data_IF_967096137111
#
_entry.id   IF_967096137111
#
_cell.length_a   1.000
_cell.length_b   1.000
_cell.length_c   1.000
_cell.angle_alpha   90.00
_cell.angle_beta   90.00
_cell.angle_gamma   90.00
#
_symmetry.space_group_name_H-M   'P 1'
#
loop_
_entity.id
_entity.type
_entity.pdbx_description
1 polymer ?
#
# COMPACT_ATOMS: atom_id res chain seq x y z
N UNK A 1 -19.34 6.34 -14.69
CA UNK A 1 -17.57 6.11 -14.80
C UNK A 1 -17.04 6.92 -15.23
N UNK A 2 -16.04 7.76 -14.57
CA UNK A 2 -14.93 8.57 -14.79
C UNK A 2 -13.60 7.90 -15.21
N UNK A 3 -13.75 7.25 -16.56
CA UNK A 3 -12.56 7.11 -17.37
C UNK A 3 -11.27 7.67 -16.71
N UNK A 4 -11.02 8.87 -16.57
CA UNK A 4 -9.87 9.58 -15.67
C UNK A 4 -9.24 8.69 -14.31
N UNK A 5 -10.38 8.83 -13.32
CA UNK A 5 -10.01 7.77 -12.07
C UNK A 5 -9.80 6.87 -12.74
N UNK A 6 -10.40 5.78 -13.17
CA UNK A 6 -9.83 4.45 -13.59
C UNK A 6 -8.50 4.08 -13.91
N UNK A 7 -7.81 5.19 -15.22
CA UNK A 7 -6.73 4.42 -15.67
C UNK A 7 -5.54 5.98 -14.50
N UNK A 8 -5.99 6.81 -13.89
CA UNK A 8 -5.17 7.01 -13.12
C UNK A 8 -4.86 5.73 -12.04
N UNK A 9 -5.78 5.26 -11.14
CA UNK A 9 -5.84 4.29 -10.43
C UNK A 9 -5.00 3.18 -11.12
N UNK A 10 -5.46 2.59 -12.57
CA UNK A 10 -4.66 1.48 -13.01
C UNK A 10 -2.70 2.07 -13.10
N UNK A 11 -2.73 3.07 -13.17
CA UNK A 11 -1.25 3.51 -13.49
C UNK A 11 -0.29 3.64 -12.05
N UNK A 12 -1.28 4.13 -11.10
CA UNK A 12 -0.58 4.15 -10.09
C UNK A 12 -0.62 2.93 -8.86
N UNK A 13 -1.10 1.65 -9.59
CA UNK A 13 -1.42 0.49 -9.32
C UNK A 13 -0.14 -0.06 -10.07
N UNK A 14 0.42 -0.48 -11.22
CA UNK A 14 1.16 -0.71 -11.51
C UNK A 14 2.61 -0.10 -11.27
N UNK A 15 2.22 1.07 -11.14
CA UNK A 15 3.78 1.52 -10.89
C UNK A 15 4.28 1.59 -8.87
N UNK A 16 2.91 1.40 -8.34
CA UNK A 16 3.08 0.51 -7.05
C UNK A 16 3.19 -0.67 -6.77
N UNK A 17 2.90 -1.78 -7.44
CA UNK A 17 3.46 -3.02 -7.43
C UNK A 17 4.92 -3.02 -8.24
N UNK A 18 5.16 -2.35 -9.36
CA UNK A 18 6.61 -1.97 -9.69
C UNK A 18 7.76 -1.71 -8.81
N UNK A 19 7.31 -0.95 -8.17
CA UNK A 19 7.88 -0.22 -7.19
C UNK A 19 8.39 -1.09 -5.57
N UNK A 20 7.22 -2.07 -5.58
CA UNK A 20 7.24 -3.01 -4.22
C UNK A 20 8.18 -4.32 -4.58
N UNK A 21 8.04 -4.88 -5.81
CA UNK A 21 8.50 -6.16 -6.07
C UNK A 21 10.11 -6.15 -7.21
N UNK A 22 10.46 -4.69 -7.02
CA UNK A 22 11.88 -4.64 -7.54
C UNK A 22 12.15 -3.21 -5.97
N UNK A 23 12.20 -3.66 -5.12
CA UNK A 23 12.86 -3.35 -3.72
C UNK A 23 14.46 -2.79 -4.11
N UNK A 24 14.74 -1.42 -4.61
CA UNK A 24 16.74 -1.03 -4.58
C UNK A 24 16.78 -1.27 -3.34
N UNK A 25 16.36 -0.98 -2.47
CA UNK A 25 17.09 -0.95 -0.98
C UNK A 25 16.19 -1.94 -0.25
N UNK A 26 16.94 -2.86 0.72
CA UNK A 26 16.68 -3.99 1.56
C UNK A 26 15.75 -3.24 2.80
N UNK A 27 15.75 -2.10 2.74
CA UNK A 27 15.06 -1.85 4.34
C UNK A 27 13.12 -2.05 4.39
N UNK A 28 12.67 -2.69 5.23
CA UNK A 28 11.20 -3.11 5.71
C UNK A 28 10.51 -1.94 5.35
N UNK A 29 11.36 -0.69 5.59
CA UNK A 29 10.29 0.39 5.52
C UNK A 29 9.84 0.52 3.98
N UNK A 30 11.00 1.00 3.24
CA UNK A 30 11.01 1.14 1.73
C UNK A 30 9.83 0.07 1.11
N UNK A 31 9.92 -1.24 1.29
CA UNK A 31 8.93 -1.86 0.71
C UNK A 31 7.55 -1.73 1.36
N UNK A 32 7.74 -1.26 2.58
CA UNK A 32 6.31 -0.50 3.58
C UNK A 32 5.45 0.66 2.85
N UNK A 33 6.20 1.25 2.21
CA UNK A 33 6.02 2.98 1.34
C UNK A 33 5.63 2.32 -0.23
N UNK A 34 6.28 1.70 -0.88
CA UNK A 34 6.21 1.32 -2.03
C UNK A 34 4.50 0.40 -1.63
N UNK A 35 4.31 -0.53 -0.93
CA UNK A 35 3.33 -1.10 -0.65
C UNK A 35 2.41 -0.12 -0.87
N UNK A 36 1.64 0.87 -0.37
CA UNK A 36 0.90 1.48 0.26
C UNK A 36 0.44 2.65 -1.06
N UNK A 37 2.14 2.61 -1.64
CA UNK A 37 1.54 3.57 -3.37
C UNK A 37 0.71 2.35 -3.94
N UNK A 38 1.24 1.55 -3.98
CA UNK A 38 0.23 0.60 -4.90
C UNK A 38 -1.20 -0.02 -4.28
N UNK A 39 -1.39 -0.10 -2.89
CA UNK A 39 -2.88 0.25 -2.65
C UNK A 39 -3.74 1.59 -2.99
N UNK A 40 -2.80 2.45 -2.73
CA UNK A 40 -3.70 4.23 -3.24
C UNK A 40 -4.58 3.71 -4.70
N UNK A 41 -3.68 2.61 -5.30
CA UNK A 41 -3.96 2.71 -6.87
C UNK A 41 -5.04 2.00 -6.82
N UNK A 42 -5.44 0.94 -6.25
CA UNK A 42 -6.89 0.36 -5.96
C UNK A 42 -7.78 0.94 -5.07
N UNK A 43 -8.01 1.83 -4.65
CA UNK A 43 -8.70 3.23 -3.46
C UNK A 43 -8.95 3.92 -4.93
N UNK A 44 -8.21 4.60 -5.81
CA UNK A 44 -8.82 5.17 -6.72
C UNK A 44 -9.75 4.44 -7.67
N UNK A 45 -8.59 3.05 -8.12
CA UNK A 45 -9.76 2.30 -9.22
C UNK A 45 -11.63 1.72 -8.08
N UNK A 46 -11.26 1.71 -7.59
CA UNK A 46 -12.47 1.39 -6.12
C UNK A 46 -13.70 2.54 -6.27
N UNK A 47 -13.23 3.48 -5.98
CA UNK A 47 -13.69 4.91 -6.02
C UNK A 47 -13.95 5.41 -7.46
N UNK A 48 -13.42 5.32 -8.95
CA UNK A 48 -14.18 4.87 -10.15
C UNK A 48 -15.69 4.10 -10.19
N UNK A 49 -15.65 3.37 -8.96
CA UNK A 49 -16.71 1.64 -9.66
C UNK A 49 -17.89 2.78 -8.24
N UNK A 50 -17.83 3.66 -7.54
CA UNK A 50 -18.76 4.05 -6.85
C UNK A 50 -19.14 3.20 -5.77
N UNK A 51 -18.73 2.05 -5.71
CA UNK A 51 -18.38 1.01 -4.39
C UNK A 51 -17.77 1.31 -3.14
N UNK A 52 -19.02 1.86 -2.35
CA UNK A 52 -18.18 2.45 -1.32
C UNK A 52 -17.82 2.11 0.10
N UNK A 53 -19.07 0.67 0.13
CA UNK A 53 -18.80 -0.37 0.81
C UNK A 53 -17.68 -0.72 1.16
N UNK A 54 -16.85 -1.40 -0.76
CA UNK A 54 -15.99 -1.74 -0.74
C UNK A 54 -14.93 -0.63 -0.46
N UNK A 55 -15.03 0.47 -1.01
CA UNK A 55 -13.88 1.65 -0.16
C UNK A 55 -13.40 1.67 0.89
N UNK A 56 -14.51 1.97 1.89
CA UNK A 56 -14.46 1.72 3.75
C UNK A 56 -13.60 0.64 3.65
N UNK A 57 -13.83 0.03 3.43
CA UNK A 57 -13.85 -1.82 4.51
C UNK A 57 -12.18 -1.81 3.78
N UNK A 58 -11.51 -0.95 2.48
CA UNK A 58 -10.93 -1.44 2.08
C UNK A 58 -9.43 -0.65 2.94
N UNK A 59 -9.63 0.84 3.17
CA UNK A 59 -9.02 1.72 3.64
C UNK A 59 -9.05 1.27 4.88
N UNK A 60 -10.54 0.55 5.75
CA UNK A 60 -9.96 0.53 7.60
C UNK A 60 -9.25 -0.67 7.68
N UNK A 61 -8.90 -1.60 6.43
CA UNK A 61 -7.67 -2.85 6.58
C UNK A 61 -6.35 -2.19 6.65
N UNK A 62 -6.21 -1.30 5.21
CA UNK A 62 -4.60 -0.82 4.79
C UNK A 62 -4.71 0.28 6.18
N UNK A 63 -5.61 1.08 7.05
CA UNK A 63 -4.67 1.23 8.19
C UNK A 63 -4.43 0.72 9.15
N UNK A 64 -5.51 -0.54 9.61
CA UNK A 64 -4.82 -1.32 10.30
C UNK A 64 -3.81 -2.24 9.98
N UNK A 65 -3.32 -2.60 8.22
CA UNK A 65 -2.28 -3.37 8.19
C UNK A 65 -1.22 -2.02 8.52
N UNK A 66 -0.91 -1.39 8.13
CA UNK A 66 0.30 -0.40 8.11
C UNK A 66 0.32 -0.11 10.15
N UNK A 67 -0.42 -0.14 10.33
CA UNK A 67 0.10 -0.33 12.20
C UNK A 67 0.25 -1.52 12.39
N UNK A 68 -0.22 -2.56 12.02
CA UNK A 68 0.36 -3.77 12.39
C UNK A 68 1.99 -3.91 12.05
N UNK A 69 2.56 -3.72 10.82
CA UNK A 69 4.00 -3.45 9.77
C UNK A 69 4.53 -2.68 10.52
N UNK A 70 4.28 -1.24 10.98
CA UNK A 70 4.56 -0.41 11.81
C UNK A 70 5.35 -1.22 13.38
N UNK A 71 4.64 -1.91 13.88
CA UNK A 71 4.69 -2.45 14.62
C UNK A 71 5.44 -3.78 14.46
N UNK A 72 5.54 -4.28 13.63
CA UNK A 72 6.33 -5.31 13.50
C UNK A 72 7.75 -4.84 12.92
N UNK A 73 8.22 -3.56 12.24
CA UNK A 73 9.12 -3.70 11.91
C UNK A 73 10.20 -2.76 13.40
N UNK A 74 9.45 -2.10 13.87
CA UNK A 74 10.13 -1.62 15.16
C UNK A 74 10.69 -3.10 16.05
N UNK A 75 9.69 -4.15 16.14
CA UNK A 75 10.29 -5.40 17.13
C UNK A 75 11.26 -6.17 16.32
N UNK A 76 11.27 -6.12 15.22
CA UNK A 76 12.34 -6.44 14.07
C UNK A 76 13.71 -6.17 14.57
N UNK A 77 13.72 -4.83 14.09
CA UNK A 77 14.78 -3.96 14.89
C UNK A 77 15.66 -3.95 15.77
N UNK A 78 14.77 -3.81 16.73
CA UNK A 78 14.76 -4.07 18.57
C UNK A 78 15.43 -5.53 18.64
N UNK A 79 15.33 -6.49 17.86
CA UNK A 79 15.84 -7.87 17.94
C UNK A 79 17.23 -7.74 17.07
N UNK A 80 17.63 -7.28 16.21
CA UNK A 80 18.65 -7.26 15.40
C UNK A 80 19.70 -6.44 15.98
N UNK A 81 19.34 -5.35 17.13
CA UNK A 81 20.12 -4.89 18.07
C UNK A 81 20.54 -5.45 19.32
N UNK A 82 19.95 -6.84 19.73
CA UNK A 82 20.26 -7.31 20.33
C UNK A 82 21.06 -8.82 20.32
N UNK A 83 21.53 -9.09 19.27
CA UNK A 83 22.53 -10.04 18.38
C UNK A 83 23.78 -9.53 17.77
#
# INVERSE_FOLDING_TARGET
MNELEFIIGCVLLLIGVAATAYPRDKTYLTRLINMEVAEFGLVFIMLAFDEMLALVTFVAVNIVTTLIFVRLIEKQQAREEEQ
#
